data_IF_668054451794
#
_entry.id   IF_668054451794
#
_cell.length_a   1.000
_cell.length_b   1.000
_cell.length_c   1.000
_cell.angle_alpha   90.00
_cell.angle_beta   90.00
_cell.angle_gamma   90.00
#
_symmetry.space_group_name_H-M   'P 1'
#
loop_
_entity.id
_entity.type
_entity.pdbx_description
1 polymer ?
#
# COMPACT_ATOMS: atom_id res chain seq x y z
N UNK A 1 16.98 9.92 16.21
CA UNK A 1 16.77 9.36 15.22
C UNK A 1 16.37 7.61 15.82
N UNK A 2 15.27 7.08 15.19
CA UNK A 2 14.79 5.72 15.47
C UNK A 2 15.79 4.78 15.26
N UNK A 3 16.19 3.67 15.32
CA UNK A 3 16.93 2.71 14.73
C UNK A 3 15.88 2.29 13.39
N UNK A 4 15.79 1.10 12.35
CA UNK A 4 14.90 0.79 11.48
C UNK A 4 14.76 -0.60 12.25
N UNK A 5 13.23 -1.23 12.32
CA UNK A 5 13.01 -1.79 12.67
C UNK A 5 13.11 -2.52 14.65
N UNK A 6 13.15 -0.82 15.05
CA UNK A 6 13.49 -0.91 16.53
C UNK A 6 11.82 -0.23 17.19
N UNK A 7 11.80 -0.77 18.29
CA UNK A 7 10.59 -0.71 19.13
C UNK A 7 10.28 1.02 18.95
N UNK A 8 11.31 1.92 19.04
CA UNK A 8 11.18 3.07 18.98
C UNK A 8 10.19 3.38 17.57
N UNK A 9 10.76 2.90 16.25
CA UNK A 9 10.43 3.15 15.04
C UNK A 9 9.10 2.84 15.46
N UNK A 10 8.47 1.70 16.04
CA UNK A 10 6.75 0.82 15.78
C UNK A 10 5.94 1.72 16.75
N UNK A 11 6.87 2.50 18.17
CA UNK A 11 6.12 3.41 18.91
C UNK A 11 5.95 4.77 18.31
N UNK A 12 6.58 5.55 16.97
CA UNK A 12 5.98 6.67 16.43
C UNK A 12 5.44 6.21 15.42
N UNK A 13 5.74 5.18 14.68
CA UNK A 13 4.91 4.97 13.36
C UNK A 13 2.86 4.60 14.00
N UNK A 14 2.86 3.70 14.98
CA UNK A 14 1.34 3.71 15.85
C UNK A 14 0.95 4.82 16.48
N UNK A 15 1.73 5.46 16.61
CA UNK A 15 1.21 7.01 17.26
C UNK A 15 0.52 8.06 15.95
N UNK A 16 1.47 7.59 14.56
CA UNK A 16 0.94 9.02 14.03
C UNK A 16 -0.31 8.43 13.39
N UNK A 17 -0.86 9.74 12.76
CA UNK A 17 -1.67 9.80 11.87
C UNK A 17 -1.95 9.09 10.52
N UNK A 18 -0.88 9.68 10.22
CA UNK A 18 -0.34 9.78 8.90
C UNK A 18 0.94 8.71 8.67
N UNK A 19 1.52 8.16 7.28
CA UNK A 19 2.49 7.66 6.79
C UNK A 19 3.10 7.25 5.78
N UNK A 20 3.88 8.46 5.32
CA UNK A 20 4.93 8.34 3.92
C UNK A 20 5.30 7.45 3.19
N UNK A 21 4.31 6.64 2.32
CA UNK A 21 4.62 5.16 2.05
C UNK A 21 5.11 5.32 -0.04
N UNK A 22 6.10 6.37 0.22
CA UNK A 22 6.46 6.48 -0.69
C UNK A 22 7.19 5.79 -1.37
N UNK A 23 7.25 5.39 -2.81
CA UNK A 23 8.50 4.57 -3.73
C UNK A 23 8.82 4.95 -4.53
N UNK A 24 10.39 4.32 -3.90
CA UNK A 24 12.19 4.63 -4.94
C UNK A 24 11.60 5.02 -6.64
N UNK A 25 10.49 4.75 -6.61
CA UNK A 25 10.15 4.86 -8.47
C UNK A 25 8.61 4.67 -8.28
N UNK A 26 7.92 5.83 -9.36
CA UNK A 26 6.54 6.36 -9.86
C UNK A 26 6.84 5.47 -11.51
N UNK A 27 7.80 4.70 -12.37
CA UNK A 27 7.66 4.51 -13.67
C UNK A 27 7.32 2.79 -13.72
N UNK A 28 7.20 2.13 -12.54
CA UNK A 28 7.28 0.17 -12.14
C UNK A 28 5.61 0.54 -12.21
N UNK A 29 5.18 0.00 -12.77
CA UNK A 29 3.98 -0.67 -12.89
C UNK A 29 3.94 -1.68 -11.46
N UNK A 30 2.85 -1.37 -11.16
CA UNK A 30 2.73 -2.09 -9.42
C UNK A 30 3.81 -2.30 -8.39
N UNK A 31 4.71 -1.70 -8.39
CA UNK A 31 5.65 -1.44 -7.90
C UNK A 31 5.24 -0.74 -6.47
N UNK A 32 4.84 -2.02 -5.41
CA UNK A 32 3.86 -1.71 -4.27
C UNK A 32 4.57 -2.35 -3.33
N UNK A 33 5.76 -1.66 -2.31
CA UNK A 33 6.22 -2.14 -1.21
C UNK A 33 6.21 -2.55 -0.02
N UNK A 34 6.60 -3.05 0.93
CA UNK A 34 6.70 -2.91 2.29
C UNK A 34 5.67 -1.86 3.27
N UNK A 35 6.84 -0.29 2.36
CA UNK A 35 5.80 0.99 3.18
C UNK A 35 4.49 0.82 3.19
N UNK A 36 4.05 0.31 2.28
CA UNK A 36 2.40 0.73 2.15
C UNK A 36 1.87 -0.46 3.22
N UNK A 37 1.94 -1.41 2.89
CA UNK A 37 1.52 -2.88 4.05
C UNK A 37 1.69 -2.48 5.33
N UNK A 38 2.84 -1.96 5.56
CA UNK A 38 3.55 -1.91 7.15
C UNK A 38 2.44 -0.42 7.80
N UNK A 39 2.53 0.21 6.61
CA UNK A 39 1.24 1.48 7.39
C UNK A 39 0.43 1.80 7.69
N UNK A 40 -0.82 0.88 6.83
CA UNK A 40 -1.98 0.32 7.12
C UNK A 40 -2.19 -1.34 8.71
N UNK A 41 -0.97 -1.47 8.96
CA UNK A 41 -0.88 -2.98 9.85
C UNK A 41 -0.93 -1.88 10.89
N UNK A 42 -0.04 -0.87 11.11
CA UNK A 42 0.04 -0.10 12.50
C UNK A 42 -0.69 1.17 13.15
N UNK A 43 -1.74 1.11 11.99
CA UNK A 43 -2.88 2.05 12.27
C UNK A 43 -3.08 2.88 11.57
N UNK A 44 -2.08 3.45 10.66
CA UNK A 44 -1.45 4.78 10.26
C UNK A 44 -2.57 4.99 8.67
N UNK A 45 -2.77 6.14 8.02
CA UNK A 45 -3.36 6.44 6.80
C UNK A 45 -2.04 6.73 6.25
N UNK A 46 -1.68 5.30 4.65
CA UNK A 46 -0.55 5.72 4.29
C UNK A 46 -0.84 6.78 3.02
N UNK A 47 0.01 7.85 2.79
CA UNK A 47 0.39 8.80 2.07
C UNK A 47 1.01 8.23 1.06
N UNK A 48 0.76 7.70 -0.61
CA UNK A 48 1.60 6.79 -1.54
C UNK A 48 1.51 8.17 -2.45
N UNK A 49 2.92 7.57 -3.02
CA UNK A 49 3.37 8.18 -4.17
C UNK A 49 4.51 6.97 -4.85
N UNK A 50 3.74 6.76 -6.13
CA UNK A 50 4.58 5.57 -6.39
C UNK A 50 3.83 5.28 -8.16
N UNK A 51 2.97 4.00 -8.57
CA UNK A 51 2.52 3.84 -9.59
C UNK A 51 1.11 4.56 -9.74
N UNK A 52 0.66 4.29 -10.69
CA UNK A 52 -1.17 4.92 -10.95
C UNK A 52 -1.83 4.33 -10.02
N UNK A 53 -2.87 5.36 -9.27
CA UNK A 53 -3.62 5.35 -8.53
C UNK A 53 -4.28 3.55 -8.69
N UNK A 54 -4.72 3.08 -9.62
CA UNK A 54 -5.62 1.83 -10.23
C UNK A 54 -4.40 0.90 -9.65
N UNK A 55 -3.42 0.84 -9.49
CA UNK A 55 -2.46 -0.67 -9.24
C UNK A 55 -2.75 -0.16 -7.57
N UNK A 56 -3.09 0.65 -6.93
CA UNK A 56 -3.35 0.95 -5.27
C UNK A 56 -4.42 -0.13 -4.79
N UNK A 57 -5.73 0.68 -6.02
CA UNK A 57 -7.41 -0.15 -5.61
C UNK A 57 -7.80 -0.88 -5.69
N UNK A 58 -6.54 -1.87 -6.57
CA UNK A 58 -6.46 -3.40 -7.29
C UNK A 58 -6.55 -4.18 -6.32
N UNK A 59 -5.56 -3.67 -5.20
CA UNK A 59 -5.04 -4.80 -4.00
C UNK A 59 -5.34 -3.66 -2.64
N UNK A 60 -5.68 -2.93 -2.76
CA UNK A 60 -6.04 -1.99 -1.52
C UNK A 60 -7.28 -2.08 -0.70
N UNK A 61 -7.99 -2.20 0.45
CA UNK A 61 -9.08 -2.29 0.72
C UNK A 61 -9.28 -1.29 0.50
N UNK A 62 -10.93 -0.23 0.02
CA UNK A 62 -11.25 0.54 -0.50
C UNK A 62 -11.52 1.69 0.52
N UNK A 63 -10.90 2.86 0.14
CA UNK A 63 -10.94 3.99 1.40
C UNK A 63 -9.92 4.25 2.41
N UNK A 64 -8.82 3.34 1.48
CA UNK A 64 -7.73 3.13 3.10
C UNK A 64 -6.29 3.90 2.44
N UNK A 65 -6.37 4.43 1.45
CA UNK A 65 -5.27 5.19 1.24
C UNK A 65 -5.41 6.87 1.01
N UNK A 66 -4.26 7.90 0.81
CA UNK A 66 -4.84 9.05 0.15
C UNK A 66 -3.17 8.96 -1.02
N UNK A 67 -3.87 9.16 -2.53
CA UNK A 67 -2.96 9.09 -3.60
C UNK A 67 -2.32 11.00 -3.84
N UNK A 68 -0.59 11.01 -3.11
CA UNK A 68 0.23 12.59 -3.49
C UNK A 68 -0.14 12.57 -4.46
N UNK A 69 -0.79 12.44 -5.74
CA UNK A 69 -0.59 12.94 -7.30
C UNK A 69 -2.39 13.24 -7.51
N UNK A 70 -2.85 13.01 -6.85
CA UNK A 70 -4.29 13.71 -6.97
C UNK A 70 -4.14 15.37 -6.65
N UNK A 71 -3.81 15.35 -5.77
CA UNK A 71 -3.46 16.88 -5.67
C UNK A 71 -2.18 17.77 -6.45
N UNK A 72 -2.61 19.01 -7.10
CA UNK A 72 -2.09 19.94 -8.01
C UNK A 72 -0.66 19.87 -7.47
N UNK A 73 -0.21 20.08 -6.01
CA UNK A 73 0.91 20.54 -5.45
C UNK A 73 0.96 20.10 -3.85
N UNK A 74 1.94 20.27 -3.14
CA UNK A 74 2.53 19.88 -1.74
C UNK A 74 1.13 20.57 -1.14
N UNK A 75 1.59 21.80 -1.12
CA UNK A 75 0.48 22.78 -0.18
C UNK A 75 -0.77 22.45 0.08
N UNK A 76 -1.81 22.04 -1.28
CA UNK A 76 -3.08 21.58 -1.23
C UNK A 76 -3.01 20.40 -0.91
N UNK A 77 -2.30 18.81 -0.73
CA UNK A 77 -1.93 18.39 -0.48
C UNK A 77 -2.08 18.13 1.27
N UNK A 78 -0.68 19.13 1.83
CA UNK A 78 -0.75 19.19 2.89
C UNK A 78 -2.02 19.72 3.81
N UNK A 79 -3.06 20.31 3.28
CA UNK A 79 -4.20 21.06 4.00
C UNK A 79 -5.18 19.68 3.99
N UNK A 80 -4.92 19.16 2.63
CA UNK A 80 -5.96 17.63 3.04
C UNK A 80 -5.85 17.08 4.21
N UNK A 81 -4.25 16.75 4.46
CA UNK A 81 -3.79 16.53 5.72
C UNK A 81 -4.10 16.95 6.52
N UNK A 82 -4.54 18.39 7.17
CA UNK A 82 -4.93 18.89 8.04
C UNK A 82 -6.45 18.83 8.17
N UNK A 83 -6.96 18.97 7.57
CA UNK A 83 -8.53 18.69 7.40
C UNK A 83 -8.90 17.61 8.03
N UNK A 84 -8.52 16.34 7.46
CA UNK A 84 -8.59 15.03 7.95
C UNK A 84 -8.35 15.06 9.00
N UNK A 85 -6.58 15.44 9.79
CA UNK A 85 -6.21 15.37 10.81
C UNK A 85 -6.86 15.76 12.18
N UNK A 86 -7.86 16.75 11.51
CA UNK A 86 -8.78 17.94 12.69
C UNK A 86 -9.59 17.34 13.02
N UNK A 87 -10.19 16.42 11.68
CA UNK A 87 -11.87 15.88 12.10
C UNK A 87 -11.96 14.57 12.14
N UNK A 88 -12.07 14.05 13.40
CA UNK A 88 -12.14 12.48 13.29
C UNK A 88 -13.21 11.78 12.81
N UNK A 89 -13.95 12.33 12.12
CA UNK A 89 -15.03 11.63 11.42
C UNK A 89 -14.82 11.00 10.17
N UNK A 90 -14.18 12.37 9.22
CA UNK A 90 -12.93 12.38 8.39
C UNK A 90 -11.56 11.23 8.25
N UNK A 91 -11.31 11.16 9.58
CA UNK A 91 -10.08 10.07 10.18
C UNK A 91 -10.96 8.45 9.88
N UNK A 92 -11.93 8.47 10.72
CA UNK A 92 -12.30 7.33 10.66
C UNK A 92 -12.61 6.27 9.41
N UNK A 93 -13.06 7.48 8.43
CA UNK A 93 -13.51 6.66 7.27
C UNK A 93 -12.22 5.99 6.43
N UNK A 94 -11.15 6.66 6.74
CA UNK A 94 -10.24 5.86 6.51
C UNK A 94 -9.20 4.23 7.02
N UNK A 95 -10.10 4.03 8.05
CA UNK A 95 -10.40 3.10 8.91
C UNK A 95 -11.60 1.93 8.57
N UNK A 96 -12.59 2.21 8.30
CA UNK A 96 -14.04 1.30 8.05
C UNK A 96 -13.69 0.71 7.15
N UNK A 97 -13.09 -0.29 6.35
CA UNK A 97 -11.99 -1.12 5.95
C UNK A 97 -11.82 -2.50 6.57
N UNK A 98 -11.43 -1.49 7.99
CA UNK A 98 -10.72 -2.92 9.01
C UNK A 98 -12.13 -3.60 9.78
N UNK A 99 -13.35 -3.76 9.72
CA UNK A 99 -14.56 -4.37 9.62
C UNK A 99 -14.52 -5.48 8.79
N UNK A 100 -13.61 -5.66 7.52
CA UNK A 100 -13.65 -6.52 6.92
C UNK A 100 -12.95 -6.84 6.33
N UNK A 101 -11.39 -6.48 6.29
CA UNK A 101 -10.06 -6.89 6.07
C UNK A 101 -9.08 -6.72 7.02
N UNK A 102 -8.45 -7.72 6.88
CA UNK A 102 -7.35 -8.04 7.40
C UNK A 102 -5.47 -7.70 6.45
N UNK A 103 -4.93 -6.52 7.61
CA UNK A 103 -3.72 -6.70 6.51
C UNK A 103 -2.76 -8.07 6.71
N UNK A 104 -2.32 -8.49 6.39
CA UNK A 104 -1.26 -9.28 6.41
C UNK A 104 0.24 -9.13 5.43
N UNK A 105 1.18 -8.50 5.83
CA UNK A 105 2.42 -8.25 4.77
C UNK A 105 3.87 -9.12 5.38
N UNK A 106 3.95 -9.94 6.37
CA UNK A 106 4.77 -10.43 6.97
C UNK A 106 5.05 -11.65 5.88
N UNK A 107 6.26 -11.80 5.67
CA UNK A 107 6.73 -13.30 4.90
C UNK A 107 5.89 -15.03 5.41
N UNK A 108 5.70 -14.55 7.32
CA UNK A 108 4.98 -15.80 7.67
C UNK A 108 3.85 -15.65 7.84
N UNK A 109 3.17 -15.07 7.64
CA UNK A 109 1.82 -14.89 7.25
C UNK A 109 1.45 -14.88 6.04
N UNK A 110 2.44 -14.29 5.02
CA UNK A 110 1.93 -14.90 3.61
C UNK A 110 2.43 -15.90 3.49
N UNK A 111 3.35 -16.65 3.69
CA UNK A 111 4.04 -18.01 2.67
C UNK A 111 3.14 -19.01 2.65
N UNK A 112 2.10 -19.39 4.01
CA UNK A 112 1.55 -20.75 3.24
C UNK A 112 0.23 -20.55 2.53
N UNK A 113 -0.36 -19.40 2.52
CA UNK A 113 -1.29 -18.32 1.57
C UNK A 113 -0.75 -18.61 0.04
N UNK A 114 0.63 -18.33 -0.21
CA UNK A 114 0.96 -17.70 -1.63
C UNK A 114 1.44 -19.41 -2.15
N UNK A 115 2.03 -20.13 -1.20
CA UNK A 115 2.58 -21.38 -1.94
C UNK A 115 1.24 -22.52 -2.39
N UNK A 116 0.09 -21.85 -1.67
CA UNK A 116 -1.44 -22.94 -1.75
C UNK A 116 -1.70 -22.04 -3.09
N UNK A 117 -1.93 -20.72 -3.11
CA UNK A 117 -2.17 -20.50 -4.40
C UNK A 117 -1.37 -20.78 -5.71
N UNK A 118 -0.36 -20.79 -5.18
CA UNK A 118 0.71 -21.16 -6.72
C UNK A 118 0.67 -22.42 -6.80
N UNK A 119 0.38 -23.23 -6.41
CA UNK A 119 0.50 -25.46 -6.37
C UNK A 119 -1.70 -25.43 -6.61
N UNK A 120 -2.55 -24.51 -6.76
CA UNK A 120 -3.74 -24.10 -6.58
C UNK A 120 -3.75 -24.39 -8.65
N UNK A 121 -2.94 -23.01 -8.95
CA UNK A 121 -2.79 -22.51 -10.10
C UNK A 121 -1.99 -23.20 -10.89
N UNK A 122 -0.70 -23.76 -10.76
CA UNK A 122 -0.08 -24.94 -11.31
C UNK A 122 -0.73 -26.18 -11.59
N UNK A 123 -1.72 -26.48 -10.83
CA UNK A 123 -2.68 -27.50 -10.82
C UNK A 123 -3.92 -27.32 -11.84
N UNK A 124 -4.43 -26.09 -11.66
CA UNK A 124 -5.81 -25.63 -12.32
C UNK A 124 -5.79 -24.73 -13.42
N UNK A 125 -4.89 -24.11 -14.07
CA UNK A 125 -4.67 -23.58 -15.22
C UNK A 125 -3.84 -23.86 -16.05
N UNK A 126 -4.53 -24.28 -17.37
CA UNK A 126 -4.07 -24.90 -18.43
C UNK A 126 -3.08 -23.56 -19.22
N UNK A 127 -3.76 -22.20 -19.10
CA UNK A 127 -3.05 -21.55 -20.24
C UNK A 127 -1.58 -21.33 -19.68
N UNK A 128 -0.54 -21.35 -20.67
CA UNK A 128 0.49 -20.96 -20.34
C UNK A 128 0.92 -19.61 -20.80
N UNK A 129 1.64 -18.58 -19.79
CA UNK A 129 1.10 -17.35 -19.95
C UNK A 129 2.76 -17.08 -20.16
N UNK A 130 3.49 -16.48 -21.07
CA UNK A 130 4.83 -16.29 -21.07
C UNK A 130 5.01 -14.86 -21.14
N UNK A 131 5.89 -14.30 -21.05
CA UNK A 131 6.37 -12.62 -21.86
C UNK A 131 7.96 -12.84 -22.17
N UNK A 132 7.43 -12.39 -23.43
CA UNK A 132 8.71 -12.17 -24.03
C UNK A 132 10.20 -11.16 -24.16
N UNK A 133 9.58 -10.35 -23.55
CA UNK A 133 10.20 -9.46 -22.28
C UNK A 133 9.91 -9.08 -21.08
N UNK A 134 10.59 -8.98 -20.24
CA UNK A 134 10.48 -9.04 -18.53
C UNK A 134 10.42 -7.43 -18.25
N UNK A 135 11.32 -6.88 -19.21
CA UNK A 135 11.11 -5.35 -18.79
C UNK A 135 10.29 -4.36 -19.06
N UNK A 136 9.74 -5.30 -20.38
CA UNK A 136 8.46 -4.05 -21.17
C UNK A 136 7.48 -4.59 -20.23
N UNK A 137 7.43 -6.06 -19.47
CA UNK A 137 6.21 -5.93 -18.52
C UNK A 137 6.17 -5.16 -17.56
N UNK A 138 7.53 -4.29 -16.52
CA UNK A 138 7.50 -3.65 -15.75
C UNK A 138 7.38 -2.37 -16.17
N UNK A 139 7.79 -1.95 -17.71
CA UNK A 139 7.30 -0.92 -18.13
C UNK A 139 6.17 -0.17 -18.69
N UNK A 140 5.35 -0.73 -18.99
CA UNK A 140 3.91 -0.91 -19.83
C UNK A 140 3.14 -0.08 -19.03
N UNK A 141 2.39 0.69 -19.39
CA UNK A 141 1.28 1.14 -18.28
C UNK A 141 -0.09 1.79 -19.17
N UNK A 142 -0.61 0.59 -19.13
CA UNK A 142 -2.21 0.55 -19.32
C UNK A 142 -2.92 1.90 -18.91
#
# INVERSE_FOLDING_TARGET
MCARRSQCELEKLSTSKFYLAFESTTLRRDYITEKFWRSLSHGTIPIVFGPKRRSYERIAPPNSFIYAKDYSDPQTLAKHLKDVGANQNEYEKYHKWRMKYETRYLGRDLEPVRFCELCYKLNTYRDRIWYTDVHKYFLETD
#
